data_IF_911009116807
#
_entry.id   IF_911009116807
#
_cell.length_a   1.000
_cell.length_b   1.000
_cell.length_c   1.000
_cell.angle_alpha   90.00
_cell.angle_beta   90.00
_cell.angle_gamma   90.00
#
_symmetry.space_group_name_H-M   'P 1'
#
loop_
_entity.id
_entity.type
_entity.pdbx_description
1 polymer ?
#
# COMPACT_ATOMS: atom_id res chain seq x y z
N UNK A 1 29.09 -0.64 31.34
CA UNK A 1 28.62 -1.63 31.76
C UNK A 1 27.16 -1.27 31.43
N UNK A 2 26.38 -2.56 30.70
CA UNK A 2 24.97 -2.51 30.64
C UNK A 2 24.31 -2.64 31.52
N UNK A 3 23.20 -2.02 32.14
CA UNK A 3 22.58 -1.93 32.91
C UNK A 3 21.14 -2.55 32.56
N UNK A 4 20.39 -3.38 33.63
CA UNK A 4 19.09 -3.58 33.38
C UNK A 4 18.42 -3.01 33.93
N UNK A 5 17.35 -2.19 33.21
CA UNK A 5 16.50 -1.66 32.73
C UNK A 5 14.71 -2.12 32.95
N UNK A 6 14.49 -1.54 34.59
CA UNK A 6 13.16 -1.97 35.16
C UNK A 6 11.93 -1.11 34.61
N UNK A 7 12.49 0.31 34.07
CA UNK A 7 11.33 1.02 34.33
C UNK A 7 10.71 1.52 33.03
N UNK A 8 11.33 1.34 31.92
CA UNK A 8 11.61 1.18 30.06
C UNK A 8 11.09 0.00 29.61
N UNK A 9 9.86 -0.35 29.76
CA UNK A 9 9.38 -1.63 28.75
C UNK A 9 9.76 -1.12 27.20
N UNK A 10 11.00 -1.55 26.95
CA UNK A 10 11.25 -1.02 25.38
C UNK A 10 10.38 -1.75 23.92
N UNK A 11 9.34 -2.80 24.68
CA UNK A 11 8.41 -3.73 23.59
C UNK A 11 7.08 -2.82 23.91
N UNK A 12 6.96 -1.67 25.05
CA UNK A 12 5.43 -1.36 24.58
C UNK A 12 5.84 0.21 23.70
N UNK A 13 4.33 0.37 22.97
CA UNK A 13 4.21 1.66 22.11
C UNK A 13 2.71 1.93 22.15
N UNK A 14 2.70 3.17 21.81
CA UNK A 14 0.97 3.53 21.41
C UNK A 14 0.55 3.20 20.16
N UNK A 15 -0.63 2.49 20.15
CA UNK A 15 -1.12 2.13 18.83
C UNK A 15 -2.98 2.54 19.15
N UNK A 16 -3.11 3.11 17.21
CA UNK A 16 -4.31 4.07 17.70
C UNK A 16 -4.67 4.25 16.28
N UNK A 17 -6.41 4.66 15.95
CA UNK A 17 -6.46 4.25 14.77
C UNK A 17 -6.60 6.38 14.12
N UNK A 18 -6.67 6.42 12.40
CA UNK A 18 -6.97 7.65 12.25
C UNK A 18 -7.84 7.12 10.63
N UNK A 19 -8.22 8.13 10.45
CA UNK A 19 -8.68 8.07 8.82
C UNK A 19 -7.92 8.47 7.77
N UNK A 20 -7.55 7.90 6.91
CA UNK A 20 -6.78 8.35 6.01
C UNK A 20 -7.22 8.76 5.01
N UNK A 21 -7.63 10.18 5.04
CA UNK A 21 -8.42 10.90 4.19
C UNK A 21 -7.14 12.03 3.54
N UNK A 22 -8.03 13.17 3.05
CA UNK A 22 -7.13 14.59 2.26
C UNK A 22 -6.14 15.06 2.90
N UNK A 23 -6.30 15.25 4.29
CA UNK A 23 -5.12 15.55 5.07
C UNK A 23 -3.93 14.46 5.36
N UNK A 24 -3.99 13.69 5.22
CA UNK A 24 -3.19 12.22 5.35
C UNK A 24 -2.25 12.16 4.17
N UNK A 25 -3.20 12.28 3.19
CA UNK A 25 -2.66 12.12 1.57
C UNK A 25 -1.43 13.54 1.18
N UNK A 26 -2.25 15.11 1.70
CA UNK A 26 -1.34 16.21 1.70
C UNK A 26 -0.03 15.85 2.52
N UNK A 27 0.41 15.11 3.34
CA UNK A 27 1.63 14.96 4.31
C UNK A 27 2.78 15.03 3.35
N UNK A 28 3.31 15.83 3.57
CA UNK A 28 4.70 15.68 2.57
C UNK A 28 5.86 15.38 3.22
N UNK A 29 6.73 14.00 2.33
CA UNK A 29 7.49 13.42 2.72
C UNK A 29 7.54 12.00 2.19
N UNK A 30 5.99 11.29 1.65
CA UNK A 30 6.04 10.42 1.33
C UNK A 30 6.72 9.89 -0.04
N UNK A 31 8.25 9.65 -0.15
CA UNK A 31 9.00 9.38 -1.10
C UNK A 31 8.70 8.03 -1.90
N UNK A 32 7.90 7.20 -1.27
CA UNK A 32 7.53 6.18 -2.10
C UNK A 32 6.40 6.39 -3.38
N UNK A 33 5.52 7.05 -3.15
CA UNK A 33 4.71 8.00 -3.98
C UNK A 33 5.44 9.07 -5.18
N UNK A 34 6.53 9.21 -4.64
CA UNK A 34 7.22 10.19 -6.14
C UNK A 34 8.48 10.18 -6.42
N UNK A 35 9.13 8.90 -6.34
CA UNK A 35 10.64 8.44 -7.02
C UNK A 35 10.16 7.31 -7.96
N UNK A 36 10.76 7.98 -9.48
CA UNK A 36 11.27 7.43 -10.07
C UNK A 36 11.83 6.00 -10.27
N UNK A 37 12.88 5.97 -8.94
CA UNK A 37 13.77 4.34 -8.63
C UNK A 37 12.77 3.45 -7.86
N UNK A 38 11.29 4.05 -7.58
CA UNK A 38 10.78 3.29 -6.64
C UNK A 38 10.21 2.60 -7.79
N UNK A 39 9.64 2.97 -8.82
CA UNK A 39 9.01 2.80 -9.80
C UNK A 39 9.65 1.31 -10.90
N UNK A 40 10.84 1.70 -11.30
CA UNK A 40 11.76 0.91 -11.59
C UNK A 40 11.67 -0.73 -11.02
N UNK A 41 11.99 -0.43 -9.60
CA UNK A 41 12.26 -1.37 -8.53
C UNK A 41 10.85 -2.07 -8.79
N UNK A 42 9.72 -1.54 -8.31
CA UNK A 42 8.33 -1.39 -8.15
C UNK A 42 7.95 -3.06 -9.77
N UNK A 43 7.86 -1.97 -10.89
CA UNK A 43 7.61 -2.59 -11.72
C UNK A 43 8.28 -4.05 -12.04
N UNK A 44 9.99 -4.07 -12.01
CA UNK A 44 10.60 -5.54 -11.64
C UNK A 44 10.46 -6.37 -10.66
N UNK A 45 10.06 -5.95 -9.53
CA UNK A 45 9.82 -6.89 -8.49
C UNK A 45 8.50 -7.98 -8.93
N UNK A 46 7.20 -6.76 -9.27
CA UNK A 46 5.77 -7.09 -9.76
C UNK A 46 5.46 -8.37 -10.78
N UNK A 47 6.23 -7.91 -11.66
CA UNK A 47 6.26 -8.73 -12.98
C UNK A 47 6.03 -10.25 -13.05
N UNK A 48 6.67 -10.91 -12.32
CA UNK A 48 5.67 -12.27 -12.05
C UNK A 48 4.54 -12.22 -10.83
N UNK A 49 3.75 -10.77 -10.79
CA UNK A 49 2.80 -11.15 -9.31
C UNK A 49 2.26 -10.41 -9.89
N UNK A 50 1.96 -9.81 -11.27
CA UNK A 50 1.37 -8.78 -11.77
C UNK A 50 -0.50 -8.98 -11.28
N UNK A 51 -0.82 -10.23 -11.55
CA UNK A 51 -2.08 -10.61 -11.64
C UNK A 51 -2.61 -10.68 -9.70
N UNK A 52 -1.61 -10.68 -9.14
CA UNK A 52 -2.10 -10.85 -7.78
C UNK A 52 -2.17 -9.60 -7.13
N UNK A 53 -0.93 -8.84 -7.30
CA UNK A 53 -0.73 -7.16 -6.91
C UNK A 53 -1.36 -6.02 -7.72
N UNK A 54 -2.04 -6.23 -8.97
CA UNK A 54 -3.26 -5.61 -9.25
C UNK A 54 -4.42 -5.57 -9.48
N UNK A 55 -4.45 -6.76 -10.15
CA UNK A 55 -6.01 -7.39 -10.49
C UNK A 55 -6.65 -7.98 -9.13
N UNK A 56 -6.06 -8.84 -8.43
CA UNK A 56 -6.69 -9.23 -7.37
C UNK A 56 -7.20 -8.33 -6.29
N UNK A 57 -5.96 -7.74 -6.01
CA UNK A 57 -6.12 -6.60 -4.93
C UNK A 57 -7.19 -5.63 -5.31
N UNK A 58 -7.16 -5.02 -6.59
CA UNK A 58 -7.85 -4.23 -6.81
C UNK A 58 -9.57 -4.47 -6.98
N UNK A 59 -9.48 -6.17 -7.58
CA UNK A 59 -11.05 -6.54 -7.50
C UNK A 59 -11.87 -6.43 -6.03
N UNK A 60 -10.75 -6.78 -4.78
CA UNK A 60 -11.04 -7.11 -3.43
C UNK A 60 -11.54 -5.77 -2.91
N UNK A 61 -10.43 -4.60 -3.17
CA UNK A 61 -10.69 -3.13 -3.18
C UNK A 61 -11.82 -2.77 -3.29
N UNK A 62 -12.44 -3.11 -4.37
CA UNK A 62 -13.79 -2.69 -5.07
C UNK A 62 -14.84 -3.11 -4.65
N UNK A 63 -14.88 -4.31 -5.05
CA UNK A 63 -15.76 -5.18 -4.35
C UNK A 63 -16.02 -5.17 -2.21
N UNK A 64 -14.98 -5.12 -1.75
CA UNK A 64 -15.09 -5.27 -0.25
C UNK A 64 -14.68 -3.75 0.45
N UNK A 65 -13.93 -3.00 -0.06
CA UNK A 65 -13.29 -2.07 0.30
C UNK A 65 -11.60 -2.43 0.72
N UNK A 66 -11.25 -1.17 1.83
CA UNK A 66 -9.52 -1.80 2.18
C UNK A 66 -10.07 -2.38 3.41
N UNK A 67 -10.10 -3.78 3.21
CA UNK A 67 -9.78 -4.37 4.70
C UNK A 67 -9.09 -4.41 5.82
N UNK A 68 -7.76 -4.15 4.93
CA UNK A 68 -6.75 -4.38 6.24
C UNK A 68 -5.91 -2.91 6.34
N UNK A 69 -5.65 -2.12 7.62
CA UNK A 69 -5.40 -0.78 8.26
C UNK A 69 -4.08 -0.17 7.47
N UNK A 70 -3.89 0.90 7.05
CA UNK A 70 -2.60 1.13 6.55
C UNK A 70 -1.62 1.08 7.74
N UNK A 71 -0.52 0.49 8.14
CA UNK A 71 0.75 0.45 9.29
C UNK A 71 1.65 1.95 8.95
N UNK A 72 1.21 2.44 9.83
CA UNK A 72 2.52 3.96 10.19
C UNK A 72 3.05 4.03 11.56
N UNK A 73 4.23 3.82 10.97
CA UNK A 73 5.39 3.69 11.95
C UNK A 73 5.96 5.05 12.66
N UNK A 74 4.97 5.84 13.36
CA UNK A 74 5.57 7.08 13.88
C UNK A 74 6.40 7.23 14.86
N UNK A 75 7.28 8.47 14.88
CA UNK A 75 7.95 8.76 15.87
C UNK A 75 7.52 10.08 16.41
N UNK A 76 6.68 10.69 17.00
CA UNK A 76 6.17 12.42 17.72
C UNK A 76 7.17 13.19 17.63
N UNK A 77 7.74 12.39 18.66
CA UNK A 77 9.69 13.18 19.50
C UNK A 77 10.56 13.62 17.75
N UNK A 78 10.44 13.16 17.02
CA UNK A 78 11.15 13.16 15.94
C UNK A 78 10.69 13.98 14.67
N UNK A 79 9.38 14.09 14.70
CA UNK A 79 8.16 14.85 13.70
C UNK A 79 8.56 13.79 12.29
N UNK A 80 8.41 12.26 12.70
CA UNK A 80 8.95 11.38 11.19
C UNK A 80 7.68 10.20 11.36
N UNK A 81 7.71 9.90 10.07
CA UNK A 81 6.74 8.67 9.98
C UNK A 81 7.01 7.86 8.91
N UNK A 82 6.37 6.54 8.72
CA UNK A 82 6.79 5.78 8.30
C UNK A 82 5.75 5.12 7.77
N UNK A 83 5.07 4.31 6.04
CA UNK A 83 4.26 3.46 6.00
C UNK A 83 4.47 2.15 6.17
N UNK A 84 4.31 0.90 6.32
CA UNK A 84 5.20 -0.01 6.33
C UNK A 84 4.31 -1.11 7.54
N UNK A 85 3.68 -2.57 6.79
CA UNK A 85 3.54 -2.81 4.85
C UNK A 85 2.49 -1.42 4.96
N UNK A 86 1.79 -1.95 3.42
CA UNK A 86 0.87 -1.16 2.74
C UNK A 86 1.04 0.14 1.86
N UNK A 87 2.05 -0.05 1.38
CA UNK A 87 2.19 1.00 0.48
C UNK A 87 1.61 1.30 -1.26
N UNK A 88 1.09 -0.25 -0.89
CA UNK A 88 0.57 -0.73 -2.40
C UNK A 88 -1.26 0.08 -2.67
N UNK A 89 -1.59 -0.14 -0.97
CA UNK A 89 -2.87 0.48 -0.25
C UNK A 89 -2.64 1.96 -0.34
N UNK A 90 -1.64 2.27 0.04
CA UNK A 90 -1.79 3.58 -0.02
C UNK A 90 -1.59 4.37 -1.42
N UNK A 91 -1.27 3.65 -2.08
CA UNK A 91 -0.91 4.16 -3.91
C UNK A 91 -2.36 3.62 -4.62
N UNK A 92 -3.01 2.86 -4.06
CA UNK A 92 -4.54 3.04 -4.83
C UNK A 92 -5.42 3.45 -4.18
N UNK A 93 -5.36 3.74 -2.94
CA UNK A 93 -6.14 4.59 -2.15
C UNK A 93 -6.15 5.86 -2.65
N UNK A 94 -5.01 6.56 -3.22
CA UNK A 94 -4.81 8.15 -3.72
C UNK A 94 -5.53 8.49 -4.91
N UNK A 95 -5.51 7.18 -6.00
CA UNK A 95 -6.31 7.15 -7.04
C UNK A 95 -8.22 6.81 -6.89
N UNK A 96 -8.00 6.16 -5.70
CA UNK A 96 -9.68 5.93 -5.31
C UNK A 96 -10.00 6.08 -3.46
N UNK A 97 -9.98 7.67 -3.35
CA UNK A 97 -10.30 8.40 -2.05
C UNK A 97 -11.75 8.28 -1.85
N UNK A 98 -12.57 7.64 -2.52
CA UNK A 98 -13.99 7.37 -2.52
C UNK A 98 -14.30 6.14 -1.58
N UNK A 99 -12.95 5.24 -1.53
CA UNK A 99 -13.00 4.57 -1.25
C UNK A 99 -12.49 4.66 0.28
N UNK A 100 -13.21 4.49 1.43
CA UNK A 100 -12.50 4.88 2.71
C UNK A 100 -11.42 3.57 3.30
N UNK A 101 -10.41 4.22 3.83
CA UNK A 101 -9.06 3.43 4.28
C UNK A 101 -8.85 3.87 5.99
N UNK A 102 -9.20 2.98 6.71
CA UNK A 102 -8.05 3.40 7.98
C UNK A 102 -6.74 3.05 8.06
N UNK A 103 -6.00 3.95 8.94
CA UNK A 103 -5.03 3.39 9.33
C UNK A 103 -4.34 3.25 10.67
N UNK A 104 -3.70 2.61 11.28
CA UNK A 104 -2.95 1.95 12.20
C UNK A 104 -1.61 3.18 12.57
N UNK A 105 -1.36 3.62 13.68
CA UNK A 105 0.16 4.73 14.15
C UNK A 105 0.72 3.73 15.11
N UNK A 106 1.62 3.28 14.82
CA UNK A 106 2.41 2.48 15.96
C UNK A 106 3.78 3.72 16.23
N UNK A 107 3.96 3.94 17.59
CA UNK A 107 4.92 4.55 17.94
C UNK A 107 4.93 4.49 19.29
N UNK A 108 6.37 3.90 19.75
CA UNK A 108 6.90 3.94 20.82
C UNK A 108 7.19 4.72 21.96
N UNK A 109 7.61 6.04 21.04
CA UNK A 109 7.05 7.48 22.07
C UNK A 109 5.95 8.34 22.08
N UNK A 110 4.87 7.58 22.01
CA UNK A 110 3.64 7.95 22.14
C UNK A 110 3.27 7.52 23.18
N UNK A 111 2.37 8.02 24.44
CA UNK A 111 1.48 7.90 25.46
C UNK A 111 0.08 8.05 24.91
N UNK A 112 -0.07 8.82 24.71
CA UNK A 112 -1.65 8.97 23.82
C UNK A 112 -1.83 9.51 22.30
N UNK A 113 -3.01 8.86 21.81
CA UNK A 113 -3.15 9.36 20.12
C UNK A 113 -3.97 10.91 20.27
N UNK A 114 -3.71 11.58 21.58
CA UNK A 114 -3.91 13.07 21.46
C UNK A 114 -2.96 13.94 21.04
N UNK A 115 -1.45 13.30 21.40
CA UNK A 115 -0.43 13.94 20.81
C UNK A 115 -0.33 14.20 19.03
N UNK A 116 -0.75 12.75 18.82
CA UNK A 116 -0.96 13.34 17.24
C UNK A 116 -2.60 14.06 16.92
N UNK A 117 -3.26 14.81 17.43
CA UNK A 117 -4.47 15.34 17.13
C UNK A 117 -3.97 16.19 16.09
N UNK A 118 -3.70 17.25 15.90
CA UNK A 118 -2.47 18.41 14.86
C UNK A 118 -2.18 17.44 14.47
N UNK A 119 -1.68 16.40 13.55
CA UNK A 119 -1.41 15.45 12.59
C UNK A 119 -2.29 15.23 11.90
N UNK A 120 -3.09 14.54 12.86
CA UNK A 120 -4.21 13.57 12.42
C UNK A 120 -5.27 14.09 13.12
N UNK A 121 -6.53 15.02 12.86
CA UNK A 121 -7.59 15.06 13.33
C UNK A 121 -8.41 14.25 13.85
N UNK A 122 -8.46 13.17 13.22
CA UNK A 122 -9.42 11.92 13.22
C UNK A 122 -8.77 10.95 14.11
N UNK A 123 -7.67 11.00 14.86
CA UNK A 123 -6.75 10.26 15.94
C UNK A 123 -7.89 9.50 17.10
N UNK A 124 -7.52 8.52 16.82
CA UNK A 124 -8.57 7.70 18.05
C UNK A 124 -8.02 6.61 18.89
N UNK A 125 -8.59 5.97 19.91
CA UNK A 125 -8.60 4.75 20.18
C UNK A 125 -8.94 4.05 19.14
N UNK A 126 -8.35 3.05 19.90
CA UNK A 126 -8.90 1.48 18.83
C UNK A 126 -10.16 0.91 19.71
N UNK A 127 -11.07 0.39 19.17
CA UNK A 127 -12.06 -0.17 19.81
C UNK A 127 -11.44 -1.62 20.28
N UNK A 128 -11.93 -1.86 21.51
CA UNK A 128 -11.54 -2.87 22.05
C UNK A 128 -12.79 -3.91 22.00
N UNK A 129 -12.29 -4.88 22.14
CA UNK A 129 -13.48 -6.25 22.29
C UNK A 129 -13.95 -5.89 23.48
N UNK A 130 -15.36 -7.09 24.11
CA UNK A 130 -15.91 -6.78 25.17
C UNK A 130 -15.35 -6.98 26.35
N UNK A 131 -14.51 -7.18 26.19
CA UNK A 131 -13.67 -7.70 27.47
C UNK A 131 -12.40 -6.59 27.52
N UNK A 132 -12.83 -5.90 26.90
CA UNK A 132 -11.40 -4.56 27.10
C UNK A 132 -10.84 -4.79 26.53
N UNK A 133 -9.91 -5.42 26.32
CA UNK A 133 -8.71 -6.25 25.15
C UNK A 133 -9.12 -6.09 23.71
N UNK A 134 -7.38 -6.16 22.89
CA UNK A 134 -7.65 -6.40 21.36
C UNK A 134 -6.79 -7.21 21.23
N UNK A 135 -6.82 -8.57 21.45
CA UNK A 135 -6.26 -9.39 20.43
C UNK A 135 -5.26 -9.27 19.42
N UNK A 136 -4.57 -8.89 19.12
CA UNK A 136 -3.48 -8.87 18.14
C UNK A 136 -2.58 -9.42 17.56
N UNK A 137 -2.69 -10.09 16.71
CA UNK A 137 -1.79 -11.03 16.20
C UNK A 137 -0.73 -10.24 15.28
N UNK A 138 0.37 -10.28 16.02
CA UNK A 138 1.63 -9.28 14.98
C UNK A 138 2.40 -10.79 14.39
N UNK A 139 2.90 -10.60 13.12
CA UNK A 139 4.19 -11.54 12.82
C UNK A 139 5.30 -10.63 12.42
N UNK A 140 6.55 -11.36 12.76
CA UNK A 140 8.00 -11.02 12.52
C UNK A 140 8.38 -11.47 10.98
N UNK A 141 8.29 -10.37 10.03
CA UNK A 141 8.69 -10.39 8.70
C UNK A 141 10.69 -10.54 8.61
N UNK A 142 10.81 -11.85 8.02
CA UNK A 142 12.69 -11.81 7.52
C UNK A 142 12.82 -10.39 6.99
N UNK A 143 13.91 -10.09 6.83
CA UNK A 143 14.49 -9.00 5.67
C UNK A 143 16.10 -9.30 6.02
N UNK A 144 16.64 -9.70 4.84
CA UNK A 144 17.95 -9.76 4.80
C UNK A 144 18.24 -8.44 4.28
N UNK A 145 19.40 -7.30 5.08
CA UNK A 145 19.95 -6.27 4.31
C UNK A 145 21.02 -6.35 4.10
N UNK A 146 21.86 -5.14 4.21
CA UNK A 146 23.16 -5.04 3.74
C UNK A 146 24.11 -5.22 5.33
N UNK A 147 24.74 -6.19 5.08
CA UNK A 147 25.89 -6.51 6.46
C UNK A 147 25.92 -7.65 6.91
N UNK A 148 24.62 -8.88 5.76
CA UNK A 148 24.87 -10.24 6.21
C UNK A 148 23.98 -10.33 8.00
N UNK A 149 23.06 -9.37 8.49
CA UNK A 149 22.41 -9.57 9.75
C UNK A 149 21.55 -9.92 9.30
N UNK A 150 20.70 -10.67 10.14
CA UNK A 150 19.44 -10.66 10.11
C UNK A 150 17.97 -9.61 10.74
N UNK A 151 17.62 -9.11 9.91
CA UNK A 151 16.82 -7.85 10.21
C UNK A 151 15.02 -8.51 10.04
N UNK A 152 14.45 -7.86 11.21
CA UNK A 152 13.08 -8.34 11.35
C UNK A 152 11.84 -7.39 11.21
N UNK A 153 10.94 -7.32 10.48
CA UNK A 153 9.93 -6.12 10.33
C UNK A 153 8.69 -6.62 11.32
N UNK A 154 8.73 -5.86 11.76
CA UNK A 154 6.98 -5.89 12.66
C UNK A 154 5.77 -6.15 11.50
N UNK A 155 4.92 -6.72 11.42
CA UNK A 155 3.59 -6.37 10.51
C UNK A 155 2.08 -7.21 11.33
N UNK A 156 1.27 -6.78 10.67
CA UNK A 156 -0.34 -7.61 10.97
C UNK A 156 -0.05 -8.75 10.73
N UNK A 157 -0.23 -10.14 11.40
CA UNK A 157 -0.03 -11.62 11.28
C UNK A 157 -1.66 -11.80 10.31
N UNK A 158 -2.88 -10.46 10.81
CA UNK A 158 -4.35 -11.03 9.67
C UNK A 158 -3.92 -10.27 8.65
N UNK A 159 -2.35 -9.33 8.57
CA UNK A 159 -2.56 -8.63 7.35
C UNK A 159 -2.98 -9.36 5.94
N UNK A 160 -3.85 -9.40 5.15
CA UNK A 160 -4.59 -10.42 4.18
C UNK A 160 -3.94 -9.77 2.94
N UNK A 161 -2.45 -9.51 2.67
CA UNK A 161 -2.02 -9.27 1.90
C UNK A 161 -1.86 -9.20 0.28
N UNK A 162 -2.51 -8.12 -0.24
CA UNK A 162 -2.03 -8.29 -2.02
C UNK A 162 -2.92 -9.47 -2.02
N UNK A 163 -4.30 -9.75 -2.54
CA UNK A 163 -4.34 -11.18 -3.33
C UNK A 163 -3.99 -12.63 -1.72
N UNK A 164 -4.16 -12.64 -0.82
CA UNK A 164 -4.32 -13.62 -0.09
C UNK A 164 -4.76 -14.88 -0.69
N UNK A 165 -4.30 -15.86 -0.37
CA UNK A 165 -4.81 -17.32 -1.07
C UNK A 165 -5.93 -17.11 -1.04
N UNK A 166 -6.60 -16.98 0.01
CA UNK A 166 -7.98 -17.10 0.12
C UNK A 166 -9.35 -16.47 -1.05
N UNK A 167 -7.99 -15.16 -1.60
CA UNK A 167 -8.96 -14.18 -2.25
C UNK A 167 -8.53 -14.83 -3.85
N UNK A 168 -7.38 -14.97 -4.01
CA UNK A 168 -7.11 -15.97 -5.45
C UNK A 168 -7.57 -16.90 -5.62
N UNK A 169 -9.18 -16.55 -6.29
CA UNK A 169 -10.18 -17.57 -6.25
C UNK A 169 -10.03 -18.18 -8.05
N UNK A 170 -10.29 -19.35 -8.20
CA UNK A 170 -10.50 -19.94 -9.78
C UNK A 170 -11.29 -18.88 -10.51
N UNK A 171 -12.71 -18.35 -10.20
CA UNK A 171 -13.77 -17.40 -11.15
C UNK A 171 -12.32 -16.39 -11.20
N UNK A 172 -11.33 -15.35 -10.66
CA UNK A 172 -10.43 -14.60 -10.88
C UNK A 172 -9.54 -15.12 -11.48
N UNK A 173 -8.93 -16.05 -11.57
CA UNK A 173 -7.94 -16.59 -12.21
C UNK A 173 -8.59 -16.37 -14.14
N UNK A 174 -9.77 -17.49 -14.44
CA UNK A 174 -10.44 -17.30 -15.29
C UNK A 174 -10.55 -16.27 -16.10
N UNK A 175 -10.93 -15.26 -15.32
CA UNK A 175 -11.17 -13.92 -15.21
C UNK A 175 -10.07 -13.10 -15.91
N UNK A 176 -9.02 -13.12 -15.35
CA UNK A 176 -7.86 -12.25 -15.71
C UNK A 176 -7.25 -12.78 -16.63
N UNK A 177 -7.00 -13.94 -17.11
CA UNK A 177 -6.58 -15.15 -18.55
C UNK A 177 -7.58 -14.78 -19.47
N UNK A 178 -9.12 -14.62 -19.34
CA UNK A 178 -9.56 -14.24 -20.70
C UNK A 178 -9.46 -12.34 -20.77
N UNK A 179 -9.66 -11.50 -19.57
CA UNK A 179 -9.01 -10.44 -19.93
C UNK A 179 -7.78 -9.94 -20.51
N UNK A 180 -6.85 -10.83 -20.02
CA UNK A 180 -5.70 -10.41 -20.34
C UNK A 180 -5.26 -11.02 -21.93
N UNK A 181 -5.78 -11.98 -22.29
CA UNK A 181 -5.86 -12.21 -23.38
C UNK A 181 -6.18 -11.13 -24.65
N UNK A 182 -7.24 -10.70 -24.01
CA UNK A 182 -8.03 -9.40 -25.28
C UNK A 182 -7.63 -8.47 -24.61
N UNK A 183 -6.77 -7.83 -23.76
CA UNK A 183 -6.80 -6.60 -23.00
C UNK A 183 -5.41 -6.31 -22.61
N UNK A 184 -4.53 -5.64 -22.83
CA UNK A 184 -3.53 -4.82 -22.00
C UNK A 184 -2.96 -3.51 -22.32
N UNK A 185 -1.80 -3.34 -21.63
CA UNK A 185 -1.10 -1.97 -22.03
C UNK A 185 0.16 -2.57 -21.98
N UNK A 186 1.18 -1.42 -22.82
CA UNK A 186 2.41 -1.39 -22.70
C UNK A 186 3.41 -0.84 -22.00
N UNK A 187 3.96 -0.65 -20.64
CA UNK A 187 4.88 -0.27 -19.50
C UNK A 187 6.01 0.61 -19.85
N UNK A 188 5.97 1.64 -20.05
CA UNK A 188 7.53 2.51 -20.09
C UNK A 188 8.12 3.10 -19.26
N UNK A 189 8.93 3.10 -19.34
CA UNK A 189 9.49 3.86 -18.37
C UNK A 189 10.87 4.89 -18.76
N UNK A 190 10.96 5.87 -18.70
CA UNK A 190 12.42 6.70 -19.49
C UNK A 190 12.74 6.78 -20.76
N UNK A 191 11.54 6.46 -21.67
CA UNK A 191 11.82 6.25 -23.13
C UNK A 191 12.23 4.65 -23.43
N UNK A 192 12.36 3.32 -22.05
CA UNK A 192 12.63 2.18 -22.68
C UNK A 192 11.28 1.37 -21.96
N UNK A 193 10.52 0.46 -22.61
CA UNK A 193 9.76 -0.74 -22.50
C UNK A 193 10.45 -2.08 -21.37
N UNK A 194 9.43 -1.59 -20.57
CA UNK A 194 9.68 -2.18 -19.07
C UNK A 194 9.27 -4.04 -19.69
N UNK A 195 7.99 -3.87 -19.77
CA UNK A 195 7.16 -5.10 -20.11
C UNK A 195 5.68 -4.75 -20.55
N UNK A 196 5.15 -5.83 -20.83
CA UNK A 196 3.87 -5.72 -21.30
C UNK A 196 2.52 -6.52 -20.59
N UNK A 197 1.29 -5.84 -20.43
CA UNK A 197 0.61 -6.42 -19.56
C UNK A 197 -0.70 -6.85 -19.65
N UNK A 198 -0.87 -8.42 -19.90
CA UNK A 198 -1.94 -8.83 -20.92
C UNK A 198 -1.44 -8.41 -22.37
N UNK A 199 -2.22 -8.36 -23.06
CA UNK A 199 -2.52 -8.44 -24.36
C UNK A 199 -2.01 -7.07 -25.10
N UNK A 200 -1.09 -6.38 -24.73
CA UNK A 200 -0.75 -4.92 -25.52
C UNK A 200 -1.12 -4.80 -26.82
N UNK A 201 -2.15 -3.61 -27.15
CA UNK A 201 -1.62 -3.59 -28.60
C UNK A 201 -0.74 -2.35 -29.08
N UNK A 202 -0.23 -1.99 -30.39
CA UNK A 202 0.65 -0.89 -30.52
C UNK A 202 0.02 0.69 -30.35
N UNK A 203 -0.93 0.68 -29.76
CA UNK A 203 -1.75 2.25 -29.79
C UNK A 203 -1.82 1.80 -27.90
N UNK A 204 -1.43 0.82 -27.74
CA UNK A 204 -1.69 0.86 -26.00
C UNK A 204 -0.33 1.24 -25.05
N UNK A 205 0.66 1.65 -25.57
CA UNK A 205 1.65 1.70 -25.03
C UNK A 205 1.51 2.87 -24.25
N UNK A 206 2.48 2.86 -23.09
CA UNK A 206 2.29 4.08 -22.15
C UNK A 206 3.81 4.50 -21.15
N UNK A 207 3.88 5.27 -21.50
CA UNK A 207 5.32 5.86 -20.47
C UNK A 207 4.59 6.17 -19.25
N UNK A 208 4.89 5.27 -17.80
CA UNK A 208 4.62 5.53 -16.23
C UNK A 208 5.35 6.35 -15.92
N UNK A 209 4.98 7.42 -15.04
CA UNK A 209 5.40 7.89 -14.55
C UNK A 209 6.23 7.95 -12.47
N UNK A 210 5.03 7.40 -12.43
CA UNK A 210 4.39 6.61 -11.45
C UNK A 210 3.66 5.37 -10.89
N UNK A 211 4.04 4.41 -9.80
CA UNK A 211 3.09 3.65 -9.86
C UNK A 211 1.14 3.69 -10.08
N UNK A 212 1.14 4.35 -9.32
CA UNK A 212 -0.08 5.18 -9.20
C UNK A 212 -0.75 5.06 -10.62
N UNK A 213 0.07 5.15 -12.19
CA UNK A 213 -0.07 4.99 -13.28
C UNK A 213 -0.54 3.64 -13.79
N UNK A 214 0.12 2.39 -13.28
CA UNK A 214 -0.17 1.44 -13.44
C UNK A 214 -1.68 0.88 -12.84
N UNK A 215 -1.63 1.90 -11.70
CA UNK A 215 -3.01 1.20 -11.12
C UNK A 215 -4.19 2.06 -11.83
N UNK A 216 -4.18 3.05 -12.15
CA UNK A 216 -4.78 3.90 -13.36
C UNK A 216 -5.19 3.11 -14.67
N UNK A 217 -3.92 3.05 -15.40
CA UNK A 217 -4.35 1.84 -16.65
C UNK A 217 -4.86 0.40 -15.72
N UNK A 218 -4.77 -0.28 -14.77
CA UNK A 218 -5.27 -1.51 -14.46
C UNK A 218 -6.97 -1.36 -14.39
N UNK A 219 -7.17 -0.33 -13.54
CA UNK A 219 -8.63 0.12 -14.06
C UNK A 219 -9.19 0.78 -15.12
N UNK A 220 -8.79 1.14 -15.94
CA UNK A 220 -8.93 1.41 -17.24
C UNK A 220 -9.48 -0.01 -18.30
N UNK A 221 -8.51 -0.66 -18.04
CA UNK A 221 -8.33 -2.12 -19.14
C UNK A 221 -9.01 -2.74 -18.21
N UNK A 222 -9.33 -3.31 -17.12
CA UNK A 222 -9.97 -4.64 -16.50
C UNK A 222 -11.01 -3.86 -15.67
N UNK A 223 -10.96 -2.79 -15.30
CA UNK A 223 -12.35 -2.31 -14.79
C UNK A 223 -13.16 -1.59 -14.81
N UNK A 224 -13.00 -0.63 -16.32
CA UNK A 224 -14.05 -0.22 -17.01
C UNK A 224 -14.12 1.20 -16.68
N UNK A 225 -12.83 1.62 -15.79
CA UNK A 225 -13.22 3.16 -15.65
C UNK A 225 -12.70 3.83 -16.44
N UNK A 226 -13.41 4.90 -16.62
CA UNK A 226 -13.03 5.94 -17.90
C UNK A 226 -11.66 6.59 -17.61
N UNK A 227 -10.90 6.90 -18.62
CA UNK A 227 -9.81 7.91 -18.30
C UNK A 227 -10.35 9.49 -17.57
N UNK A 228 -11.14 9.86 -17.67
CA UNK A 228 -11.42 10.69 -16.95
C UNK A 228 -11.92 10.84 -16.17
N UNK A 229 -11.72 9.74 -15.15
CA UNK A 229 -12.28 9.79 -13.73
C UNK A 229 -11.22 10.34 -13.14
N UNK A 230 -9.36 10.77 -13.66
CA UNK A 230 -8.76 10.60 -13.07
C UNK A 230 -8.08 12.53 -13.64
N UNK A 231 -8.21 13.59 -12.81
CA UNK A 231 -7.18 14.79 -13.29
C UNK A 231 -6.09 14.38 -13.32
N UNK A 232 -5.77 14.18 -12.24
CA UNK A 232 -4.38 13.79 -12.01
C UNK A 232 -3.95 12.38 -13.11
N UNK A 233 -3.63 12.55 -14.32
CA UNK A 233 -2.72 10.80 -15.16
C UNK A 233 -1.33 10.96 -14.47
N UNK A 234 -1.13 9.76 -14.25
CA UNK A 234 0.82 9.44 -13.96
C UNK A 234 0.82 8.74 -14.56
N UNK A 235 0.51 8.77 -15.96
CA UNK A 235 1.10 7.85 -17.03
C UNK A 235 0.59 9.31 -18.12
N UNK A 236 1.62 9.05 -19.38
CA UNK A 236 1.38 9.30 -21.03
C UNK A 236 1.57 8.68 -22.02
N UNK A 237 0.30 8.67 -22.92
CA UNK A 237 0.42 7.60 -24.08
C UNK A 237 1.44 7.87 -24.75
N UNK A 238 2.49 7.05 -25.41
CA UNK A 238 3.60 7.18 -26.44
C UNK A 238 2.52 7.49 -27.95
N UNK A 239 3.10 8.28 -28.41
CA UNK A 239 2.52 8.33 -29.93
C UNK A 239 3.67 7.68 -30.90
#
# INVERSE_FOLDING_TARGET
>A
MMIYDTKIMPQQFGLFEIDIDEHFMKIKGFTEHTSKYYLEMWLKRQQPRIYIRCFVFIDTVLKFGFLDPLLIWGNIKKGTMRVHPGTNRYILHSILPERPMKGWVVDRNCNSHQEYKKIFPSARSLIRDKRGDRNMLWRVDHRTRKGYQDQYELSLGTDRLLGEPSMDTQTRRDRWAFLSDTRGFGCWQAGKKAYDIGNAREEDQYEIDRVAGIYQLFLQYYFDYPDTKWRTKFYRRMQ
#
